data_IF_870185418985
#
_entry.id   IF_870185418985
#
_cell.length_a   1.000
_cell.length_b   1.000
_cell.length_c   1.000
_cell.angle_alpha   90.00
_cell.angle_beta   90.00
_cell.angle_gamma   90.00
#
_symmetry.space_group_name_H-M   'P 1'
#
loop_
_entity.id
_entity.type
_entity.pdbx_description
1 polymer ?
#
# COMPACT_ATOMS: atom_id res chain seq x y z
N UNK A 1 -26.71 23.70 -12.16
CA UNK A 1 -26.42 22.01 -12.58
C UNK A 1 -25.55 22.16 -11.35
N UNK A 2 -26.49 20.65 -10.92
CA UNK A 2 -25.86 19.71 -10.02
C UNK A 2 -25.23 18.66 -9.97
N UNK A 3 -23.54 18.63 -9.53
CA UNK A 3 -22.70 17.62 -9.64
C UNK A 3 -22.91 16.68 -8.78
N UNK A 4 -23.51 15.32 -8.34
CA UNK A 4 -23.57 14.68 -8.03
C UNK A 4 -22.13 14.23 -7.90
N UNK A 5 -21.42 14.47 -6.11
CA UNK A 5 -20.24 13.98 -5.91
C UNK A 5 -20.86 12.59 -5.15
N UNK A 6 -20.19 11.76 -5.65
CA UNK A 6 -20.87 10.66 -4.50
C UNK A 6 -20.43 11.12 -3.11
N UNK A 7 -21.05 10.98 -2.34
CA UNK A 7 -20.69 11.26 -0.72
C UNK A 7 -21.04 9.39 -0.14
N UNK A 8 -19.94 9.39 -0.47
CA UNK A 8 -19.56 8.02 0.36
C UNK A 8 -18.54 7.93 1.48
N UNK A 9 -19.13 7.84 3.07
CA UNK A 9 -18.69 8.13 4.11
C UNK A 9 -17.42 7.28 4.49
N UNK A 10 -16.80 6.59 4.03
CA UNK A 10 -15.79 5.48 4.22
C UNK A 10 -14.62 6.11 4.62
N UNK A 11 -14.68 6.43 5.74
CA UNK A 11 -13.51 6.71 6.85
C UNK A 11 -12.33 6.20 6.10
N UNK A 12 -11.47 6.92 5.26
CA UNK A 12 -10.41 6.50 4.28
C UNK A 12 -9.03 6.66 5.26
N UNK A 13 -8.93 5.82 6.36
CA UNK A 13 -7.74 6.05 7.38
C UNK A 13 -6.34 6.50 6.70
N UNK A 14 -5.81 7.12 6.09
CA UNK A 14 -5.02 7.07 5.31
C UNK A 14 -3.54 7.80 6.49
N UNK A 15 -3.39 6.07 7.17
CA UNK A 15 -1.84 6.44 8.15
C UNK A 15 -0.77 7.20 7.62
N UNK A 16 -0.43 8.48 8.06
CA UNK A 16 0.85 8.75 8.45
C UNK A 16 1.56 8.69 6.98
N UNK A 17 1.84 9.37 5.86
CA UNK A 17 2.64 9.22 4.69
C UNK A 17 3.73 10.03 5.92
N UNK A 18 5.00 9.11 5.40
CA UNK A 18 6.17 9.07 6.01
C UNK A 18 6.75 10.05 5.67
N UNK A 19 6.60 11.69 5.53
CA UNK A 19 7.11 13.05 5.21
C UNK A 19 7.79 13.70 6.52
N UNK A 20 8.13 12.93 7.49
CA UNK A 20 8.74 13.84 8.89
C UNK A 20 9.58 13.63 9.25
N UNK A 21 9.80 12.08 9.56
CA UNK A 21 11.16 11.51 10.16
C UNK A 21 11.09 9.68 10.33
N UNK A 22 11.11 9.67 8.92
CA UNK A 22 11.90 7.84 8.84
C UNK A 22 13.85 7.79 8.77
N UNK A 23 13.98 7.27 9.94
CA UNK A 23 15.34 6.34 9.47
C UNK A 23 15.44 5.93 8.28
N UNK A 24 16.26 5.47 7.98
CA UNK A 24 16.46 4.37 6.65
C UNK A 24 15.99 3.07 6.85
N UNK A 25 15.14 2.57 7.30
CA UNK A 25 14.66 1.07 7.48
C UNK A 25 13.27 1.31 8.37
N UNK A 26 12.35 2.77 8.22
CA UNK A 26 11.06 2.68 9.04
C UNK A 26 10.19 2.67 8.17
N UNK A 27 9.05 1.37 8.09
CA UNK A 27 8.17 1.08 7.10
C UNK A 27 7.69 2.71 6.85
N UNK A 28 7.38 3.08 5.48
CA UNK A 28 6.82 3.80 4.86
C UNK A 28 5.68 4.15 5.56
N UNK A 29 4.57 3.07 5.21
CA UNK A 29 3.00 2.97 5.19
C UNK A 29 3.03 1.94 6.31
N UNK A 30 2.55 2.21 7.39
CA UNK A 30 1.73 1.35 8.20
C UNK A 30 0.56 1.07 7.94
N UNK A 31 -0.17 -0.16 8.08
CA UNK A 31 -1.75 -0.16 7.47
C UNK A 31 -2.46 -0.95 8.38
N UNK A 32 -3.49 0.07 9.27
CA UNK A 32 -4.53 -0.53 10.25
C UNK A 32 -5.11 -1.87 9.62
N UNK A 33 -5.00 -2.92 10.24
CA UNK A 33 -5.23 -4.20 9.78
C UNK A 33 -7.01 -4.21 9.89
N UNK A 34 -7.99 -3.61 8.85
CA UNK A 34 -9.37 -3.58 9.13
C UNK A 34 -9.94 -3.95 7.33
N UNK A 35 -8.65 -3.84 6.20
CA UNK A 35 -9.14 -4.10 4.95
C UNK A 35 -9.93 -5.71 4.83
N UNK A 36 -11.05 -6.01 4.17
CA UNK A 36 -10.89 -7.41 3.77
C UNK A 36 -10.18 -7.45 2.36
N UNK A 37 -9.26 -9.60 2.79
CA UNK A 37 -8.22 -10.34 2.16
C UNK A 37 -8.50 -9.91 0.91
N UNK A 38 -10.16 -10.11 -0.03
CA UNK A 38 -10.07 -9.62 -1.35
C UNK A 38 -9.70 -8.49 -1.72
N UNK A 39 -9.67 -7.47 -1.12
CA UNK A 39 -9.61 -6.00 -1.36
C UNK A 39 -8.09 -6.06 -1.13
N UNK A 40 -7.82 -6.15 -0.57
CA UNK A 40 -6.55 -6.02 0.14
C UNK A 40 -5.45 -6.61 -1.04
N UNK A 41 -5.44 -7.87 -1.42
CA UNK A 41 -5.07 -8.52 -2.44
C UNK A 41 -5.10 -7.83 -3.80
N UNK A 42 -6.15 -7.55 -4.17
CA UNK A 42 -6.72 -6.41 -5.39
C UNK A 42 -6.12 -5.34 -5.38
N UNK A 43 -6.07 -4.55 -4.56
CA UNK A 43 -4.96 -2.83 -4.39
C UNK A 43 -3.51 -3.42 -4.35
N UNK A 44 -2.90 -4.42 -3.63
CA UNK A 44 -1.52 -4.88 -3.78
C UNK A 44 -1.83 -5.20 -5.24
N UNK A 45 -2.67 -6.25 -5.96
CA UNK A 45 -2.12 -6.48 -7.42
C UNK A 45 -1.76 -4.96 -8.16
N UNK A 46 -2.77 -4.39 -8.20
CA UNK A 46 -3.16 -2.96 -8.90
C UNK A 46 -1.41 -2.22 -8.87
N UNK A 47 -1.07 -2.40 -7.37
CA UNK A 47 0.03 -1.41 -7.46
C UNK A 47 1.68 -1.78 -7.70
N UNK A 48 1.40 -3.60 -7.79
CA UNK A 48 2.40 -4.20 -8.47
C UNK A 48 2.89 -4.03 -10.02
N UNK A 49 1.14 -4.06 -10.62
CA UNK A 49 0.96 -3.98 -11.98
C UNK A 49 1.50 -2.02 -12.26
N UNK A 50 1.03 -0.98 -11.52
CA UNK A 50 1.91 -0.02 -11.84
C UNK A 50 3.66 -0.26 -11.81
N UNK A 51 4.15 -0.34 -10.54
CA UNK A 51 5.31 -0.84 -9.90
C UNK A 51 5.74 -1.28 -11.92
N UNK A 52 5.44 -2.86 -12.56
CA UNK A 52 6.05 -2.98 -13.67
C UNK A 52 5.94 -2.03 -14.59
N UNK A 53 4.88 -1.14 -14.85
CA UNK A 53 5.15 -0.68 -15.66
C UNK A 53 6.07 1.05 -15.49
N UNK A 54 6.39 1.07 -14.00
CA UNK A 54 7.14 2.31 -14.13
C UNK A 54 8.60 1.59 -14.62
N UNK A 55 8.76 0.47 -14.12
CA UNK A 55 10.10 -0.02 -13.90
C UNK A 55 10.63 -0.24 -15.56
N UNK A 56 9.72 -0.70 -16.55
CA UNK A 56 9.47 -0.47 -17.47
C UNK A 56 9.78 0.71 -18.60
N UNK A 57 9.53 1.43 -18.13
CA UNK A 57 9.67 2.77 -18.46
C UNK A 57 10.63 3.57 -17.97
N UNK A 58 11.46 3.56 -17.08
CA UNK A 58 12.76 3.62 -16.58
C UNK A 58 13.85 3.35 -17.22
N UNK A 59 13.52 1.78 -17.69
CA UNK A 59 14.83 1.32 -18.64
C UNK A 59 14.89 1.67 -20.07
N UNK A 60 13.58 2.76 -20.66
CA UNK A 60 13.51 3.11 -21.61
C UNK A 60 13.57 4.71 -21.98
N UNK A 61 13.70 5.19 -20.45
CA UNK A 61 13.67 6.90 -20.09
C UNK A 61 14.74 7.31 -19.29
N UNK A 62 15.98 7.58 -19.95
CA UNK A 62 17.15 7.27 -18.89
C UNK A 62 17.02 9.01 -17.98
N UNK A 63 16.44 10.00 -18.34
CA UNK A 63 16.13 11.04 -18.04
C UNK A 63 15.00 11.15 -16.58
N UNK A 64 14.35 10.27 -16.46
CA UNK A 64 13.32 9.90 -15.83
C UNK A 64 13.12 8.89 -14.74
N UNK A 65 14.71 8.13 -14.42
CA UNK A 65 14.85 6.63 -14.28
C UNK A 65 15.22 7.21 -12.15
N UNK A 66 15.11 8.36 -12.43
CA UNK A 66 15.73 8.95 -10.71
C UNK A 66 14.38 9.04 -10.01
N UNK A 67 13.27 9.63 -10.59
CA UNK A 67 11.92 9.64 -10.15
C UNK A 67 11.11 8.78 -10.25
N UNK A 68 11.29 7.72 -10.93
CA UNK A 68 10.00 6.63 -11.41
C UNK A 68 10.93 5.65 -10.51
N UNK A 69 12.41 5.42 -10.06
CA UNK A 69 12.85 4.32 -9.26
C UNK A 69 12.08 5.25 -8.13
N UNK A 70 11.91 6.32 -7.62
CA UNK A 70 11.89 6.77 -6.36
C UNK A 70 9.84 6.60 -5.84
N UNK A 71 9.46 6.72 -7.52
CA UNK A 71 8.07 6.40 -7.20
C UNK A 71 7.82 4.28 -6.46
N UNK A 72 8.43 4.04 -7.56
CA UNK A 72 8.43 2.40 -7.24
C UNK A 72 9.22 1.98 -5.68
N UNK A 73 9.82 2.77 -5.51
CA UNK A 73 10.29 2.70 -3.91
C UNK A 73 8.99 2.58 -3.13
N UNK A 74 8.62 3.48 -3.27
CA UNK A 74 7.14 3.75 -2.19
C UNK A 74 5.98 3.25 -2.48
N UNK A 75 5.65 2.73 -3.73
CA UNK A 75 4.14 2.03 -4.04
C UNK A 75 5.28 0.37 -3.01
N UNK A 76 6.02 -0.09 -3.52
CA UNK A 76 6.71 -1.35 -3.36
C UNK A 76 6.03 -1.20 -1.60
N UNK A 77 6.83 -0.41 -1.12
CA UNK A 77 5.83 0.06 0.19
C UNK A 77 5.38 -0.28 0.96
N UNK A 78 3.90 0.21 -0.21
CA UNK A 78 2.68 0.32 -0.06
C UNK A 78 1.91 -1.30 0.02
N UNK A 79 2.87 -1.89 -1.56
CA UNK A 79 2.07 -3.22 -1.77
C UNK A 79 2.25 -4.77 -0.38
N UNK A 80 3.83 -4.00 0.37
CA UNK A 80 4.36 -4.78 1.30
C UNK A 80 2.92 -4.63 2.76
N UNK A 81 3.20 -3.54 3.09
CA UNK A 81 2.29 -3.21 3.85
C UNK A 81 0.84 -3.88 3.83
N UNK A 82 0.32 -3.81 2.53
CA UNK A 82 -0.75 -3.96 2.64
C UNK A 82 -1.63 -5.45 2.57
N UNK A 83 -0.31 -6.34 2.05
CA UNK A 83 0.01 -7.59 2.83
C UNK A 83 0.35 -8.18 4.19
N UNK A 84 1.86 -7.45 5.13
CA UNK A 84 1.54 -7.67 6.19
C UNK A 84 0.60 -7.29 6.99
N UNK A 85 0.19 -6.31 6.88
CA UNK A 85 -1.52 -6.42 7.77
C UNK A 85 -2.17 -7.40 7.10
N UNK A 86 -2.61 -8.36 6.32
CA UNK A 86 -3.07 -9.58 6.38
C UNK A 86 -2.56 -10.71 6.53
N UNK A 87 -1.39 -10.78 6.54
CA UNK A 87 -0.47 -11.76 7.20
C UNK A 87 -0.13 -11.27 9.04
N UNK A 88 -0.73 -10.65 9.73
CA UNK A 88 -0.74 -10.25 10.88
C UNK A 88 -2.01 -10.62 11.63
N UNK A 89 -3.01 -10.10 10.82
CA UNK A 89 -4.31 -11.10 11.01
C UNK A 89 -4.34 -12.37 11.11
N UNK A 90 -3.96 -12.89 9.67
CA UNK A 90 -3.97 -14.86 10.10
C UNK A 90 -3.24 -14.59 11.17
N UNK A 91 -2.15 -14.44 11.46
CA UNK A 91 -1.85 -14.93 13.07
C UNK A 91 -2.23 -14.41 14.66
N UNK A 92 -2.66 -13.29 14.41
CA UNK A 92 -3.87 -13.32 15.42
C UNK A 92 -5.01 -13.96 15.20
N UNK A 93 -5.82 -14.61 14.25
CA UNK A 93 -7.12 -15.46 14.52
C UNK A 93 -6.28 -17.16 14.77
N UNK A 94 -5.21 -17.02 14.44
CA UNK A 94 -4.67 -18.39 15.10
C UNK A 94 -4.20 -18.90 16.29
N UNK A 95 -3.86 -17.14 16.93
CA UNK A 95 -3.82 -17.62 18.33
C UNK A 95 -5.09 -17.20 19.22
N UNK A 96 -5.86 -16.65 18.65
CA UNK A 96 -7.69 -16.83 19.55
C UNK A 96 -8.08 -18.07 19.33
N UNK A 97 -8.11 -18.82 18.53
CA UNK A 97 -8.34 -19.84 18.16
C UNK A 97 -7.86 -20.78 19.29
N UNK A 98 -6.78 -20.76 19.63
CA UNK A 98 -5.65 -21.61 20.95
C UNK A 98 -6.34 -20.82 22.26
N UNK A 99 -7.15 -20.41 22.50
CA UNK A 99 -7.46 -19.91 24.15
C UNK A 99 -9.07 -20.57 24.12
N UNK A 100 -8.83 -22.09 25.22
CA UNK A 100 -10.22 -22.61 25.61
C UNK A 100 -11.64 -21.54 26.44
#
# INVERSE_FOLDING_TARGET
MDNDTPKDNSKLNVVRAAGRFGTGGAELVEMKAQLPMRTALMEASNIMGCITELTRKAIDRPGDRKVMMQATYYLAGMAKALIDGQLQQLRQDRAGEQEP
#
